data_IF_134990541657
#
_entry.id   IF_134990541657
#
_cell.length_a   1.000
_cell.length_b   1.000
_cell.length_c   1.000
_cell.angle_alpha   90.00
_cell.angle_beta   90.00
_cell.angle_gamma   90.00
#
_symmetry.space_group_name_H-M   'P 1'
#
loop_
_entity.id
_entity.type
_entity.pdbx_description
1 polymer ?
#
# COMPACT_ATOMS: atom_id res chain seq x y z
N UNK A 1 -3.71 9.09 -10.75
CA UNK A 1 -3.66 8.52 -9.45
C UNK A 1 -3.35 7.05 -10.16
N UNK A 2 -3.07 6.26 -9.57
CA UNK A 2 -2.75 4.86 -10.39
C UNK A 2 -3.08 3.72 -9.47
N UNK A 3 -3.59 2.36 -9.67
CA UNK A 3 -3.73 1.49 -8.58
C UNK A 3 -2.54 0.54 -8.90
N UNK A 4 -2.18 0.07 -7.94
CA UNK A 4 -0.62 -1.07 -7.92
C UNK A 4 -1.28 -1.51 -6.68
N UNK A 5 -0.59 -2.76 -6.79
CA UNK A 5 -0.29 -3.71 -5.94
C UNK A 5 0.58 -4.12 -5.59
N UNK A 6 1.11 -4.11 -4.50
CA UNK A 6 2.26 -4.56 -3.31
C UNK A 6 1.96 -6.05 -2.72
N UNK A 7 3.06 -6.88 -2.90
CA UNK A 7 3.03 -7.81 -2.59
C UNK A 7 4.08 -7.88 -0.95
N UNK A 8 3.69 -8.16 0.03
CA UNK A 8 4.74 -8.55 1.27
C UNK A 8 4.76 -9.92 1.67
N UNK A 9 6.03 -9.84 2.11
CA UNK A 9 6.75 -11.40 2.63
C UNK A 9 6.73 -11.04 4.11
N UNK A 10 4.89 -11.51 4.85
CA UNK A 10 5.20 -11.86 6.09
C UNK A 10 4.43 -10.22 6.88
N UNK A 11 4.03 -10.45 8.14
CA UNK A 11 3.29 -8.86 8.51
C UNK A 11 4.32 -7.64 8.95
N UNK A 12 5.33 -8.25 9.02
CA UNK A 12 6.51 -6.98 9.06
C UNK A 12 6.96 -6.32 8.15
N UNK A 13 6.49 -6.84 7.06
CA UNK A 13 6.81 -6.19 5.62
C UNK A 13 5.76 -5.57 5.64
N UNK A 14 4.16 -5.95 5.81
CA UNK A 14 3.12 -5.46 5.46
C UNK A 14 3.39 -3.95 6.45
N UNK A 15 3.35 -4.48 8.07
CA UNK A 15 3.45 -3.16 8.76
C UNK A 15 4.20 -1.79 7.99
N UNK A 16 5.18 -2.15 7.52
CA UNK A 16 6.37 -1.27 7.25
C UNK A 16 6.02 -0.47 6.04
N UNK A 17 5.72 -1.25 4.85
CA UNK A 17 4.63 -1.06 3.68
C UNK A 17 3.38 0.12 4.04
N UNK A 18 2.73 -0.03 5.14
CA UNK A 18 1.37 0.28 5.34
C UNK A 18 1.91 1.80 6.31
N UNK A 19 3.11 1.64 6.90
CA UNK A 19 3.39 3.36 7.74
C UNK A 19 4.89 3.94 6.86
N UNK A 20 5.79 3.52 5.77
CA UNK A 20 6.32 3.98 5.65
C UNK A 20 5.76 4.42 3.95
N UNK A 21 5.68 3.40 3.34
CA UNK A 21 5.71 3.49 1.70
C UNK A 21 4.32 4.13 1.14
N UNK A 22 3.60 3.83 1.36
CA UNK A 22 2.04 4.40 1.49
C UNK A 22 1.51 5.73 2.23
N UNK A 23 2.55 6.58 2.85
CA UNK A 23 2.40 7.62 3.93
C UNK A 23 2.53 8.92 2.91
N UNK A 24 1.35 9.39 2.49
CA UNK A 24 0.86 10.26 1.90
C UNK A 24 0.53 11.46 2.48
N UNK A 25 1.07 12.54 2.45
CA UNK A 25 0.55 13.75 3.09
C UNK A 25 -0.64 14.13 3.05
N UNK A 26 -1.79 13.77 4.21
CA UNK A 26 -2.91 14.23 4.46
C UNK A 26 -3.73 13.62 3.59
N UNK A 27 -3.23 12.24 3.60
CA UNK A 27 -4.04 10.93 3.34
C UNK A 27 -4.15 9.84 4.30
N UNK A 28 -5.20 9.51 4.77
CA UNK A 28 -5.44 8.19 5.50
C UNK A 28 -5.20 6.78 4.91
N UNK A 29 -4.93 5.88 5.54
CA UNK A 29 -4.70 4.39 4.77
C UNK A 29 -5.81 3.95 4.45
N UNK A 30 -6.59 4.32 5.10
CA UNK A 30 -8.52 3.96 4.86
C UNK A 30 -8.78 4.25 3.73
N UNK A 31 -8.11 5.46 3.17
CA UNK A 31 -8.87 6.44 1.98
C UNK A 31 -7.63 6.02 0.78
N UNK A 32 -6.27 4.90 1.07
CA UNK A 32 -5.28 4.84 0.33
C UNK A 32 -5.90 3.20 -0.37
N UNK A 33 -6.42 2.73 1.17
CA UNK A 33 -6.11 0.75 0.43
C UNK A 33 -7.32 0.70 0.14
N UNK A 34 -7.45 -0.26 -0.78
CA UNK A 34 -8.73 -0.85 -1.76
C UNK A 34 -9.17 -2.12 -1.20
N UNK A 35 -7.56 -2.73 -0.45
CA UNK A 35 -8.20 -4.23 0.09
C UNK A 35 -6.73 -4.77 0.40
N UNK A 36 -6.84 -5.73 1.34
CA UNK A 36 -5.39 -6.49 1.63
C UNK A 36 -6.31 -7.60 1.68
N UNK A 37 -5.54 -8.86 0.89
CA UNK A 37 -5.50 -10.13 0.95
C UNK A 37 -4.34 -11.08 1.19
N UNK A 38 -4.64 -11.93 2.38
CA UNK A 38 -3.85 -13.01 3.05
C UNK A 38 -3.24 -13.90 2.41
N UNK A 39 -2.40 -14.96 2.30
CA UNK A 39 -2.00 -16.20 1.80
C UNK A 39 -0.78 -16.85 1.80
N UNK A 40 -0.72 -17.74 3.19
CA UNK A 40 0.13 -17.86 4.08
C UNK A 40 0.35 -16.99 4.62
N UNK A 41 1.92 -16.48 4.59
CA UNK A 41 2.42 -15.39 4.72
C UNK A 41 2.33 -14.21 4.44
N UNK A 42 2.20 -14.61 3.00
CA UNK A 42 2.28 -13.25 1.99
C UNK A 42 1.15 -12.16 2.08
N UNK A 43 0.78 -10.81 1.97
CA UNK A 43 -0.18 -10.24 2.03
C UNK A 43 0.12 -9.17 0.73
N UNK A 44 -1.40 -9.22 0.03
CA UNK A 44 -1.67 -8.60 -1.01
C UNK A 44 -2.20 -7.27 -1.06
N UNK A 45 -1.60 -6.12 -1.21
CA UNK A 45 -2.19 -4.94 -0.88
C UNK A 45 -2.63 -4.47 -2.22
N UNK A 46 -3.51 -4.27 -2.30
CA UNK A 46 -4.39 -2.97 -3.69
C UNK A 46 -4.51 -2.05 -3.17
N UNK A 47 -4.03 -1.25 -3.75
CA UNK A 47 -4.05 0.88 -3.12
C UNK A 47 -3.55 1.41 -4.73
N UNK A 48 -4.24 2.84 -4.06
CA UNK A 48 -4.22 3.60 -4.52
C UNK A 48 -2.58 4.46 -4.64
N UNK A 49 -2.20 4.72 -5.86
CA UNK A 49 -0.91 5.36 -5.18
C UNK A 49 -0.78 6.65 -5.90
N UNK A 50 -0.91 7.56 -5.33
CA UNK A 50 -0.52 8.74 -5.41
C UNK A 50 0.34 9.25 -5.03
N UNK A 51 1.39 9.10 -5.29
CA UNK A 51 2.98 8.88 -5.14
C UNK A 51 3.50 10.20 -6.44
N UNK A 52 3.57 11.45 -6.51
CA UNK A 52 3.45 12.56 -7.32
C UNK A 52 4.56 12.07 -8.83
N UNK A 53 5.47 11.04 -8.20
CA UNK A 53 6.50 10.73 -9.61
C UNK A 53 5.69 10.58 -11.01
N UNK A 54 4.83 9.93 -11.17
CA UNK A 54 3.98 9.80 -12.23
C UNK A 54 2.96 11.15 -12.50
N UNK A 55 3.66 11.96 -11.53
CA UNK A 55 2.18 13.33 -12.63
C UNK A 55 3.69 13.92 -13.81
N UNK A 56 4.29 13.83 -13.71
CA UNK A 56 5.41 14.01 -14.73
C UNK A 56 5.23 14.20 -15.23
#
# INVERSE_FOLDING_TARGET
MKIKIELCDGKDELEKFLNEDIDYKGLRPENIILGITQDRMYYTVVYKDYNSKWKK
#
